data_IF_512177430017
#
_entry.id   IF_512177430017
#
_cell.length_a   1.000
_cell.length_b   1.000
_cell.length_c   1.000
_cell.angle_alpha   90.00
_cell.angle_beta   90.00
_cell.angle_gamma   90.00
#
_symmetry.space_group_name_H-M   'P 1'
#
loop_
_entity.id
_entity.type
_entity.pdbx_description
1 polymer ?
#
# COMPACT_ATOMS: atom_id res chain seq x y z
N UNK A 1 3.90 9.58 34.00
CA UNK A 1 5.19 8.28 33.80
C UNK A 1 6.00 9.09 32.20
N UNK A 2 7.08 9.39 32.20
CA UNK A 2 7.78 9.84 30.67
C UNK A 2 8.27 8.23 30.92
N UNK A 3 8.16 8.08 28.87
CA UNK A 3 8.51 6.75 28.60
C UNK A 3 8.94 7.40 27.50
N UNK A 4 10.30 7.92 27.68
CA UNK A 4 11.66 8.57 27.10
C UNK A 4 12.71 8.22 27.76
N UNK A 5 12.97 7.01 27.40
CA UNK A 5 14.45 6.03 27.66
C UNK A 5 14.83 5.52 26.35
N UNK A 6 14.68 5.17 25.27
CA UNK A 6 15.03 4.99 24.18
C UNK A 6 14.63 5.57 23.15
N UNK A 7 15.91 5.77 22.23
CA UNK A 7 15.84 6.57 20.72
C UNK A 7 14.07 5.79 19.77
N UNK A 8 13.49 6.30 19.43
CA UNK A 8 12.33 6.11 18.58
C UNK A 8 11.95 6.73 17.58
N UNK A 9 11.72 6.22 16.39
CA UNK A 9 10.44 6.48 15.55
C UNK A 9 9.27 5.78 15.54
N UNK A 10 8.37 7.00 15.44
CA UNK A 10 6.90 7.12 15.39
C UNK A 10 5.65 7.12 14.10
N UNK A 11 4.97 6.64 13.85
CA UNK A 11 4.19 7.38 13.11
C UNK A 11 2.83 7.03 12.80
N UNK A 12 2.01 7.39 11.82
CA UNK A 12 0.67 6.65 12.17
C UNK A 12 0.36 6.43 10.83
N UNK A 13 -0.50 5.40 10.51
CA UNK A 13 -1.33 5.04 9.13
C UNK A 13 -2.75 5.62 9.47
N UNK A 14 -3.27 6.21 8.45
CA UNK A 14 -4.14 6.93 7.81
C UNK A 14 -5.90 5.87 7.76
N UNK A 15 -6.12 5.88 8.26
CA UNK A 15 -7.52 5.40 8.27
C UNK A 15 -8.07 5.26 6.80
N UNK A 16 -7.74 6.48 6.13
CA UNK A 16 -8.44 6.75 4.86
C UNK A 16 -7.46 6.24 3.85
N UNK A 17 -6.21 6.34 4.11
CA UNK A 17 -5.13 5.71 2.71
C UNK A 17 -5.39 4.13 2.82
N UNK A 18 -5.25 3.68 0.89
CA UNK A 18 -5.23 2.47 0.92
C UNK A 18 -4.10 1.50 1.08
N UNK A 19 -4.37 0.04 1.42
CA UNK A 19 -3.36 -0.59 1.89
C UNK A 19 -2.19 -0.22 1.17
N UNK A 20 -1.65 0.00 0.01
CA UNK A 20 -0.61 0.01 -0.32
C UNK A 20 0.52 1.30 0.19
N UNK A 21 -0.97 2.74 0.42
CA UNK A 21 -0.20 3.82 0.94
C UNK A 21 0.17 3.35 2.38
N UNK A 22 -0.31 2.44 3.82
CA UNK A 22 -0.39 2.25 4.57
C UNK A 22 1.15 0.78 4.80
N UNK A 23 1.04 0.36 3.79
CA UNK A 23 2.41 -0.27 3.92
C UNK A 23 3.72 0.37 3.73
N UNK A 24 3.88 1.28 3.03
CA UNK A 24 4.83 2.12 2.77
C UNK A 24 5.35 3.07 3.97
N UNK A 25 4.17 3.72 4.77
CA UNK A 25 4.25 4.21 5.85
C UNK A 25 5.32 2.86 7.11
N UNK A 26 4.38 2.33 6.96
CA UNK A 26 5.03 1.09 7.70
C UNK A 26 6.27 0.73 7.80
N UNK A 27 6.31 0.34 6.79
CA UNK A 27 7.63 -0.38 6.39
C UNK A 27 8.80 0.97 6.45
N UNK A 28 8.74 2.01 5.92
CA UNK A 28 9.67 3.39 5.98
C UNK A 28 9.96 3.73 7.29
N UNK A 29 9.11 3.46 8.06
CA UNK A 29 9.05 3.81 9.82
C UNK A 29 10.20 3.02 9.96
N UNK A 30 10.21 1.35 9.73
CA UNK A 30 10.57 0.21 10.72
C UNK A 30 12.49 0.63 9.79
N UNK A 31 12.02 0.65 8.29
CA UNK A 31 14.04 0.79 7.72
C UNK A 31 14.33 2.37 8.50
N UNK A 32 13.91 2.88 8.29
CA UNK A 32 14.49 4.67 8.89
C UNK A 32 14.71 3.82 10.47
N UNK A 33 14.20 3.26 11.44
CA UNK A 33 14.32 3.42 13.05
C UNK A 33 15.64 2.54 12.88
N UNK A 34 15.28 1.28 11.81
CA UNK A 34 16.34 0.30 11.80
C UNK A 34 17.82 0.87 11.57
N UNK A 35 17.81 2.06 10.05
CA UNK A 35 19.47 2.68 9.66
C UNK A 35 20.08 3.29 10.69
N UNK A 36 19.08 3.79 12.03
CA UNK A 36 19.56 5.16 13.10
C UNK A 36 19.73 4.29 14.23
N UNK A 37 19.30 2.94 14.19
CA UNK A 37 19.65 2.09 15.74
C UNK A 37 18.43 2.59 16.59
N UNK A 38 17.27 2.39 16.37
CA UNK A 38 16.03 3.15 17.15
C UNK A 38 15.25 2.21 17.11
N UNK A 39 14.40 2.12 18.21
CA UNK A 39 13.13 2.02 18.08
C UNK A 39 12.34 2.03 17.30
N UNK A 40 10.96 1.19 16.58
CA UNK A 40 10.09 2.14 16.00
C UNK A 40 8.10 1.67 16.62
N UNK A 41 7.20 2.35 16.38
CA UNK A 41 6.29 2.07 17.19
C UNK A 41 5.10 3.11 16.14
N UNK A 42 4.12 2.25 15.44
CA UNK A 42 3.37 2.79 14.10
C UNK A 42 1.93 2.73 14.74
N UNK A 43 1.31 4.19 15.22
CA UNK A 43 -0.32 3.68 15.47
C UNK A 43 -0.75 3.84 14.10
N UNK A 44 -1.89 2.88 13.86
CA UNK A 44 -2.64 1.55 13.14
C UNK A 44 -4.38 2.10 13.09
N UNK A 45 -5.04 3.33 13.31
CA UNK A 45 -6.15 3.16 13.19
C UNK A 45 -6.30 2.67 11.55
N UNK A 46 -7.95 1.96 11.39
CA UNK A 46 -8.69 1.57 10.17
C UNK A 46 -7.24 0.31 8.95
N UNK A 47 -6.29 0.12 9.90
CA UNK A 47 -5.32 -0.74 9.12
C UNK A 47 -6.12 -1.80 8.39
N UNK A 48 -6.13 -2.38 6.68
CA UNK A 48 -6.92 -2.52 6.03
C UNK A 48 -5.83 -4.11 6.22
N UNK A 49 -4.79 -4.91 6.09
CA UNK A 49 -4.00 -5.66 5.81
C UNK A 49 -3.91 -6.44 7.30
N UNK A 50 -5.36 -7.61 7.26
CA UNK A 50 -5.73 -8.23 8.12
C UNK A 50 -4.97 -9.13 8.68
N UNK A 51 -4.79 -9.39 7.26
CA UNK A 51 -3.91 -11.10 6.52
C UNK A 51 -2.88 -11.11 6.86
N UNK A 52 -2.28 -9.92 7.23
CA UNK A 52 -0.51 -10.09 7.79
C UNK A 52 -0.16 -9.91 8.56
N UNK A 53 0.71 -10.48 9.15
CA UNK A 53 0.56 -10.36 10.27
C UNK A 53 1.93 -9.77 10.43
N UNK A 54 1.44 -7.80 11.74
CA UNK A 54 2.26 -7.11 11.54
C UNK A 54 2.73 -6.86 12.74
N UNK A 55 4.19 -6.91 12.95
CA UNK A 55 4.87 -6.05 14.12
C UNK A 55 4.44 -4.97 14.07
N UNK A 56 3.83 -3.79 15.19
CA UNK A 56 3.81 -2.54 15.18
C UNK A 56 4.38 -1.91 16.16
N UNK A 57 5.80 -2.57 16.95
CA UNK A 57 6.30 -1.75 17.21
C UNK A 57 5.89 -1.80 18.69
N UNK A 58 7.02 -0.35 19.17
CA UNK A 58 5.97 0.52 20.30
C UNK A 58 4.59 1.28 20.33
N UNK A 59 3.72 1.02 21.25
CA UNK A 59 2.58 1.42 21.15
C UNK A 59 2.28 3.39 21.72
N UNK A 60 2.13 3.99 20.50
CA UNK A 60 2.19 4.93 20.35
C UNK A 60 0.69 5.68 20.10
N UNK A 61 0.91 6.90 20.46
CA UNK A 61 -0.69 6.78 20.26
C UNK A 61 -1.34 7.70 18.42
N UNK A 62 -2.13 7.78 18.46
CA UNK A 62 -2.66 8.37 17.06
C UNK A 62 -2.55 9.90 16.84
N UNK A 63 -1.65 10.71 16.59
CA UNK A 63 -1.31 11.92 16.32
C UNK A 63 -1.88 12.67 14.97
N UNK A 64 -2.87 11.84 14.10
CA UNK A 64 -3.07 12.79 13.23
C UNK A 64 -4.90 13.00 13.50
N UNK A 65 -5.41 13.17 14.69
CA UNK A 65 -6.50 13.59 14.73
C UNK A 65 -6.53 15.08 15.19
N UNK A 66 -5.51 15.72 15.51
CA UNK A 66 -5.10 16.96 15.52
C UNK A 66 -4.52 17.66 14.26
N UNK A 67 -5.77 18.70 13.64
CA UNK A 67 -5.61 19.11 12.29
C UNK A 67 -4.23 20.28 12.83
N UNK A 68 -4.28 20.69 13.78
CA UNK A 68 -3.40 21.75 14.01
C UNK A 68 -2.48 21.62 14.53
N UNK A 69 -1.20 20.57 14.24
CA UNK A 69 0.45 20.78 14.17
C UNK A 69 0.82 20.89 15.27
N UNK A 70 0.64 20.56 16.31
CA UNK A 70 0.80 20.88 17.91
C UNK A 70 0.91 19.32 18.39
N UNK A 71 1.75 18.36 18.03
CA UNK A 71 2.12 17.09 18.63
C UNK A 71 2.36 17.92 19.89
N UNK A 72 1.68 17.71 21.14
CA UNK A 72 2.73 17.86 21.98
C UNK A 72 2.58 16.58 22.86
N UNK A 73 3.45 15.63 22.03
CA UNK A 73 3.59 14.53 22.19
C UNK A 73 5.49 14.07 23.26
N UNK A 74 5.81 14.81 23.08
CA UNK A 74 7.22 15.11 23.15
C UNK A 74 8.21 14.88 22.29
N UNK A 75 7.59 14.16 20.90
CA UNK A 75 8.31 13.70 20.10
C UNK A 75 8.76 14.98 18.76
N UNK A 76 9.63 15.08 18.30
CA UNK A 76 10.15 15.95 17.40
C UNK A 76 9.14 15.42 15.67
N UNK A 77 9.11 16.09 14.83
CA UNK A 77 8.21 16.08 13.81
C UNK A 77 8.83 16.57 12.87
N UNK A 78 8.94 15.30 11.77
CA UNK A 78 9.26 15.54 10.61
C UNK A 78 8.49 15.13 9.54
N UNK A 79 8.45 15.86 8.82
CA UNK A 79 7.54 15.80 7.16
C UNK A 79 8.14 15.41 6.32
N UNK A 80 7.59 14.44 5.47
CA UNK A 80 8.44 14.51 3.91
C UNK A 80 8.02 15.81 3.49
N UNK A 81 9.01 16.32 2.40
CA UNK A 81 8.70 17.52 1.88
C UNK A 81 8.79 16.62 0.11
N UNK A 82 8.23 16.91 -0.36
CA UNK A 82 8.06 16.55 -2.49
C UNK A 82 8.88 17.23 -2.29
N UNK A 83 10.00 16.89 -2.90
CA UNK A 83 10.95 17.50 -3.77
C UNK A 83 10.68 17.15 -4.79
N UNK A 84 9.92 18.40 -5.80
CA UNK A 84 9.40 17.90 -7.20
C UNK A 84 10.47 18.05 -8.23
N UNK A 85 11.58 17.35 -8.58
CA UNK A 85 12.33 17.24 -9.72
C UNK A 85 11.78 16.12 -10.93
N UNK A 86 10.59 15.89 -11.00
CA UNK A 86 9.85 15.13 -11.56
C UNK A 86 10.22 15.89 -13.32
N UNK A 87 11.39 15.32 -13.82
CA UNK A 87 12.06 15.78 -14.98
C UNK A 87 11.33 14.72 -16.18
N UNK A 88 10.71 13.77 -15.95
CA UNK A 88 10.00 13.01 -16.75
C UNK A 88 8.89 12.27 -16.24
N UNK A 89 7.54 12.06 -16.91
CA UNK A 89 6.06 11.56 -16.36
C UNK A 89 6.20 9.97 -16.15
N UNK A 90 5.76 10.18 -14.59
CA UNK A 90 6.09 9.12 -13.61
C UNK A 90 7.24 8.99 -12.49
N UNK A 91 8.31 9.59 -12.68
CA UNK A 91 9.22 9.69 -11.65
C UNK A 91 8.57 10.21 -10.26
N UNK A 92 8.77 9.47 -9.07
CA UNK A 92 8.72 10.14 -8.03
C UNK A 92 9.46 10.52 -7.33
N UNK A 93 9.69 11.89 -7.08
CA UNK A 93 10.80 12.65 -7.13
C UNK A 93 11.84 12.49 -6.26
N UNK A 94 12.68 12.74 -6.25
CA UNK A 94 14.14 12.46 -5.11
C UNK A 94 13.68 11.80 -3.77
N UNK A 95 14.35 11.41 -2.92
CA UNK A 95 14.24 11.02 -1.86
C UNK A 95 14.60 12.42 -0.65
N UNK A 96 13.66 12.94 0.17
CA UNK A 96 14.03 13.93 1.27
C UNK A 96 15.48 13.57 2.22
N UNK A 97 16.37 14.19 1.81
CA UNK A 97 17.89 13.83 2.66
C UNK A 97 17.63 14.25 3.63
N UNK A 98 16.64 14.29 4.34
CA UNK A 98 16.73 14.58 5.95
C UNK A 98 16.45 13.39 6.66
N UNK A 99 15.73 12.63 5.65
CA UNK A 99 15.35 11.05 6.33
C UNK A 99 17.03 10.33 6.58
N UNK A 100 17.96 10.69 6.39
CA UNK A 100 18.99 9.85 5.96
C UNK A 100 20.07 10.45 7.34
N UNK A 101 19.39 11.89 8.57
CA UNK A 101 20.04 11.94 9.46
C UNK A 101 18.37 12.57 10.11
N UNK A 102 17.54 11.30 10.92
CA UNK A 102 17.15 11.78 11.63
C UNK A 102 16.93 11.63 13.32
N UNK A 103 16.43 12.22 14.16
CA UNK A 103 16.64 12.71 15.60
C UNK A 103 15.90 11.66 16.15
N UNK A 104 16.87 10.86 17.23
CA UNK A 104 15.80 10.44 17.95
C UNK A 104 14.28 10.79 18.34
N UNK A 105 13.16 10.17 18.74
CA UNK A 105 12.06 10.81 19.30
C UNK A 105 11.76 11.63 18.65
N UNK A 106 11.46 11.02 17.33
CA UNK A 106 10.70 11.74 15.92
C UNK A 106 9.99 11.22 15.75
N UNK A 107 8.29 11.37 15.59
CA UNK A 107 7.35 11.38 14.63
C UNK A 107 7.57 11.64 13.06
N UNK A 108 7.33 10.58 12.13
CA UNK A 108 7.33 11.06 11.03
C UNK A 108 6.41 10.85 10.09
N UNK A 109 5.94 11.58 9.41
CA UNK A 109 4.69 11.83 8.30
C UNK A 109 5.48 12.46 6.58
N UNK A 110 4.98 11.72 5.89
CA UNK A 110 4.87 11.05 5.01
C UNK A 110 4.25 10.28 3.87
N UNK A 111 4.39 10.08 2.52
CA UNK A 111 3.73 9.05 1.54
C UNK A 111 5.02 7.96 1.67
N UNK A 112 5.98 8.05 1.60
CA UNK A 112 7.35 7.60 1.37
C UNK A 112 7.68 6.41 0.21
N UNK A 113 6.67 6.46 -0.52
CA UNK A 113 6.59 5.99 -2.10
C UNK A 113 7.87 6.21 -2.96
N UNK A 114 9.25 5.85 -2.19
CA UNK A 114 10.40 5.92 -3.24
C UNK A 114 11.02 4.68 -2.94
N UNK A 115 10.99 3.84 -3.80
CA UNK A 115 12.27 2.82 -3.85
C UNK A 115 13.18 2.87 -3.09
N UNK A 116 13.98 3.80 -3.42
CA UNK A 116 15.53 4.31 -2.85
C UNK A 116 15.19 4.34 -1.29
N UNK A 117 14.08 4.31 -0.21
CA UNK A 117 14.43 4.61 1.08
C UNK A 117 14.38 2.87 1.31
N UNK A 118 13.87 1.91 0.65
CA UNK A 118 13.87 0.50 1.26
C UNK A 118 14.17 -0.09 0.45
N UNK A 119 14.99 -0.07 -0.57
CA UNK A 119 15.60 -1.04 -1.83
C UNK A 119 16.80 -1.81 -1.32
N UNK A 120 18.04 -1.56 -0.37
CA UNK A 120 18.96 -2.52 0.62
C UNK A 120 17.98 -3.36 1.53
N UNK A 121 16.52 -3.09 2.05
CA UNK A 121 15.96 -3.54 2.87
C UNK A 121 14.90 -4.89 2.16
N UNK A 122 15.05 -5.36 1.04
CA UNK A 122 13.82 -6.29 0.24
C UNK A 122 13.84 -7.34 1.01
N UNK A 123 15.06 -8.16 1.34
CA UNK A 123 14.49 -8.79 2.06
C UNK A 123 14.02 -9.61 3.66
N UNK A 124 14.42 -8.70 4.25
CA UNK A 124 13.62 -8.26 5.84
C UNK A 124 12.60 -7.78 5.46
N UNK A 125 12.27 -6.78 4.96
CA UNK A 125 11.01 -6.72 4.41
C UNK A 125 9.87 -7.58 4.29
N UNK A 126 10.16 -8.65 3.10
CA UNK A 126 9.07 -9.31 2.96
C UNK A 126 8.97 -10.47 3.91
N UNK A 127 10.38 -11.09 5.40
CA UNK A 127 9.74 -11.26 6.26
C UNK A 127 9.01 -10.40 7.56
N UNK A 128 9.13 -9.10 7.34
CA UNK A 128 7.81 -8.40 7.93
C UNK A 128 6.62 -8.24 7.68
N UNK A 129 6.46 -8.57 6.30
CA UNK A 129 5.20 -8.94 5.66
C UNK A 129 4.67 -10.04 5.75
N UNK A 130 4.96 -10.89 6.59
CA UNK A 130 4.48 -12.57 6.50
C UNK A 130 3.13 -12.09 6.52
N UNK A 131 2.11 -13.49 6.10
CA UNK A 131 0.60 -13.32 5.89
C UNK A 131 0.48 -14.60 6.67
N UNK A 132 -0.55 -14.53 7.13
CA UNK A 132 -1.16 -15.61 7.92
C UNK A 132 -1.85 -16.56 6.71
N UNK A 133 -1.44 -18.14 7.23
CA UNK A 133 -1.95 -18.90 6.66
C UNK A 133 -2.80 -19.37 6.14
N UNK A 134 -4.04 -18.86 7.16
CA UNK A 134 -5.32 -19.07 6.53
C UNK A 134 -5.97 -18.12 5.52
N UNK A 135 -5.15 -17.30 5.22
CA UNK A 135 -5.36 -16.47 3.91
C UNK A 135 -4.70 -16.86 2.86
N UNK A 136 -4.03 -18.02 2.68
CA UNK A 136 -3.19 -18.85 1.60
C UNK A 136 -4.39 -19.55 0.25
N UNK A 137 -4.76 -18.87 -0.50
CA UNK A 137 -5.04 -19.47 -1.64
C UNK A 137 -4.64 -20.35 -2.73
N UNK A 138 -4.91 -21.26 -2.41
CA UNK A 138 -3.57 -22.32 -3.68
C UNK A 138 -4.29 -22.19 -5.02
N UNK A 139 -5.57 -21.95 -4.40
CA UNK A 139 -6.51 -22.60 -6.23
C UNK A 139 -5.71 -21.77 -7.34
N UNK A 140 -5.42 -21.02 -7.27
CA UNK A 140 -4.52 -19.67 -8.63
C UNK A 140 -2.99 -19.67 -8.20
N UNK A 141 -2.39 -20.22 -7.96
CA UNK A 141 -1.15 -20.33 -7.53
C UNK A 141 -0.53 -21.15 -8.14
N UNK A 142 -0.19 -21.03 -9.57
CA UNK A 142 0.12 -22.03 -10.81
C UNK A 142 1.27 -21.23 -11.67
N UNK A 143 1.84 -21.82 -12.17
CA UNK A 143 2.90 -20.65 -13.09
C UNK A 143 2.06 -20.19 -14.67
N UNK A 144 0.68 -20.99 -14.34
CA UNK A 144 0.21 -20.44 -15.76
C UNK A 144 -0.51 -19.14 -16.02
N UNK A 145 -0.69 -18.53 -14.37
CA UNK A 145 -2.12 -17.87 -14.59
C UNK A 145 -0.98 -16.14 -14.38
N UNK A 146 -2.13 -15.24 -14.92
CA UNK A 146 -1.50 -14.03 -14.89
C UNK A 146 -2.57 -13.18 -13.98
N UNK A 147 -2.44 -12.19 -13.34
CA UNK A 147 -3.49 -11.77 -12.30
C UNK A 147 -3.00 -10.46 -13.28
N UNK A 148 -4.60 -9.78 -13.53
CA UNK A 148 -4.79 -8.44 -14.46
C UNK A 148 -5.25 -8.17 -13.09
N UNK A 149 -4.72 -6.54 -12.54
CA UNK A 149 -5.14 -5.94 -11.13
C UNK A 149 -6.44 -4.97 -12.39
N UNK A 150 -7.22 -4.07 -12.50
CA UNK A 150 -7.79 -3.04 -13.10
C UNK A 150 -8.41 -2.41 -12.00
N UNK A 151 -8.08 -1.80 -11.74
CA UNK A 151 -8.62 -0.19 -10.92
C UNK A 151 -9.30 0.43 -11.63
N UNK A 152 -11.19 0.34 -11.72
CA UNK A 152 -12.01 1.11 -11.79
C UNK A 152 -12.32 2.69 -11.14
N UNK A 153 -13.00 1.71 -10.10
CA UNK A 153 -13.99 2.86 -8.90
C UNK A 153 -13.41 4.35 -9.25
N UNK A 154 -12.88 4.99 -8.37
CA UNK A 154 -11.87 6.10 -7.94
C UNK A 154 -11.19 6.74 -9.51
N UNK A 155 -10.67 5.87 -10.71
CA UNK A 155 -9.59 5.92 -11.29
C UNK A 155 -10.87 6.43 -12.73
N UNK A 156 -11.85 5.74 -12.66
CA UNK A 156 -12.89 6.31 -13.98
C UNK A 156 -13.42 7.53 -13.88
N UNK A 157 -13.24 8.45 -12.74
CA UNK A 157 -13.58 9.93 -12.46
C UNK A 157 -12.36 11.08 -12.89
N UNK A 158 -10.83 10.51 -12.77
CA UNK A 158 -9.96 10.99 -12.47
C UNK A 158 -8.45 10.93 -13.66
N UNK A 159 -9.11 10.73 -14.29
CA UNK A 159 -7.98 10.38 -15.94
C UNK A 159 -6.95 9.77 -15.83
N UNK A 160 -6.89 8.46 -15.06
CA UNK A 160 -5.90 7.79 -14.16
C UNK A 160 -6.17 6.19 -14.64
N UNK A 161 -7.15 6.07 -15.48
CA UNK A 161 -7.42 4.69 -16.00
C UNK A 161 -6.51 4.45 -17.32
N UNK A 162 -6.27 3.04 -17.54
CA UNK A 162 -5.54 2.93 -18.57
C UNK A 162 -7.05 2.37 -19.42
N UNK A 163 -6.06 2.51 -20.94
CA UNK A 163 -7.01 1.91 -21.99
C UNK A 163 -7.05 0.82 -22.07
N UNK A 164 -7.99 0.48 -22.87
CA UNK A 164 -8.63 -0.82 -22.81
C UNK A 164 -7.42 -1.88 -23.43
N UNK A 165 -6.74 -1.01 -24.57
CA UNK A 165 -5.68 -1.31 -25.79
C UNK A 165 -4.17 -1.34 -24.54
N UNK A 166 -4.18 -0.68 -23.96
CA UNK A 166 -2.99 -1.30 -22.63
C UNK A 166 -3.34 -2.91 -22.59
N UNK A 167 -4.18 -3.08 -21.76
CA UNK A 167 -4.62 -4.60 -21.38
C UNK A 167 -4.31 -5.38 -22.39
N UNK A 168 -4.98 -5.01 -23.23
CA UNK A 168 -4.76 -6.46 -24.37
C UNK A 168 -3.13 -6.53 -25.45
N UNK A 169 -2.71 -5.37 -25.30
CA UNK A 169 -1.28 -5.69 -25.55
C UNK A 169 -0.14 -6.23 -24.74
N UNK A 170 -0.55 -5.82 -23.31
CA UNK A 170 0.45 -6.64 -22.51
C UNK A 170 -0.37 -8.18 -21.99
N UNK A 171 -1.71 -8.59 -22.58
CA UNK A 171 -1.59 -9.88 -22.59
C UNK A 171 -1.38 -10.67 -24.07
N UNK A 172 -0.87 -10.07 -25.25
CA UNK A 172 -1.06 -10.55 -26.16
C UNK A 172 1.04 -10.90 -26.03
N UNK A 173 1.43 -9.68 -25.40
CA UNK A 173 2.92 -10.17 -25.01
C UNK A 173 3.18 -10.96 -24.30
N UNK A 174 2.32 -10.94 -23.26
CA UNK A 174 2.16 -12.45 -22.00
C UNK A 174 2.54 -13.94 -22.88
N UNK A 175 1.24 -13.94 -23.78
CA UNK A 175 0.63 -15.04 -24.51
C UNK A 175 1.55 -15.37 -25.93
N UNK A 176 2.62 -14.35 -26.35
CA UNK A 176 3.83 -14.43 -27.17
C UNK A 176 4.76 -15.16 -26.60
N UNK A 177 5.36 -14.95 -24.98
CA UNK A 177 6.19 -15.61 -24.59
C UNK A 177 5.78 -16.92 -23.87
N UNK A 178 4.36 -16.94 -23.62
CA UNK A 178 3.85 -18.24 -22.71
C UNK A 178 2.30 -18.68 -23.56
N UNK A 179 2.51 -19.30 -24.53
CA UNK A 179 1.27 -19.70 -24.98
C UNK A 179 -0.23 -20.11 -24.38
N UNK A 180 0.38 -20.70 -23.47
CA UNK A 180 -0.59 -21.70 -22.29
C UNK A 180 -1.02 -20.79 -20.95
N UNK A 181 -0.51 -19.27 -21.10
CA UNK A 181 -0.76 -18.77 -20.15
C UNK A 181 -2.72 -18.19 -19.61
N UNK A 182 -3.03 -18.38 -18.77
CA UNK A 182 -4.58 -18.20 -18.27
C UNK A 182 -4.15 -16.56 -17.85
N UNK A 183 -5.18 -15.68 -17.85
CA UNK A 183 -5.61 -14.65 -17.33
C UNK A 183 -6.67 -14.85 -16.52
N UNK A 184 -7.08 -13.69 -14.70
CA UNK A 184 -7.90 -13.25 -14.42
C UNK A 184 -7.67 -12.21 -13.45
N UNK A 185 -8.84 -11.71 -13.40
CA UNK A 185 -8.87 -10.10 -13.35
C UNK A 185 -9.28 -10.25 -11.87
N UNK A 186 -8.52 -9.13 -10.83
CA UNK A 186 -9.19 -8.57 -9.65
C UNK A 186 -9.25 -7.31 -9.94
N UNK A 187 -10.41 -6.94 -9.58
CA UNK A 187 -10.97 -5.23 -9.73
C UNK A 187 -11.67 -4.62 -8.67
N UNK A 188 -11.98 -3.65 -8.58
CA UNK A 188 -12.94 -2.73 -7.43
C UNK A 188 -14.16 -2.30 -8.13
N UNK A 189 -14.10 -2.05 -10.05
CA UNK A 189 -15.08 -2.37 -10.71
C UNK A 189 -15.47 -3.34 -11.88
N UNK A 190 -16.04 -4.81 -11.35
CA UNK A 190 -16.28 -5.58 -12.33
C UNK A 190 -16.73 -5.17 -13.25
N UNK A 191 -17.81 -4.21 -13.73
CA UNK A 191 -18.88 -3.73 -14.22
C UNK A 191 -17.40 -3.45 -15.70
N UNK A 192 -17.01 -2.43 -15.27
CA UNK A 192 -15.69 -1.53 -16.14
C UNK A 192 -14.58 -3.03 -16.30
N UNK A 193 -14.42 -3.32 -15.79
CA UNK A 193 -13.63 -4.71 -16.23
C UNK A 193 -13.94 -5.58 -17.17
N UNK A 194 -15.48 -6.21 -16.85
CA UNK A 194 -15.86 -6.79 -18.02
C UNK A 194 -16.16 -6.01 -19.53
N UNK A 195 -16.26 -4.81 -19.22
CA UNK A 195 -16.14 -3.60 -20.65
C UNK A 195 -14.79 -3.64 -21.18
N UNK A 196 -13.56 -3.77 -20.41
CA UNK A 196 -12.14 -3.59 -20.76
C UNK A 196 -11.78 -4.76 -21.45
N UNK A 197 -12.02 -5.66 -20.83
CA UNK A 197 -11.59 -7.36 -20.88
C UNK A 197 -12.51 -8.06 -20.94
N UNK A 198 -13.52 -8.21 -22.06
CA UNK A 198 -14.25 -9.48 -22.06
C UNK A 198 -13.90 -10.68 -22.40
N UNK A 199 -14.64 -11.52 -21.77
CA UNK A 199 -14.69 -12.85 -21.59
C UNK A 199 -13.48 -13.26 -20.74
N UNK A 200 -12.41 -12.62 -19.97
CA UNK A 200 -11.99 -12.89 -18.82
C UNK A 200 -12.50 -12.98 -17.01
N UNK A 201 -12.44 -14.31 -16.42
CA UNK A 201 -12.80 -14.42 -15.83
C UNK A 201 -12.04 -13.58 -14.12
N UNK A 202 -13.53 -12.89 -13.42
CA UNK A 202 -13.38 -12.47 -12.69
C UNK A 202 -13.06 -13.01 -11.12
N UNK A 203 -12.00 -13.03 -10.62
CA UNK A 203 -11.56 -13.99 -9.33
C UNK A 203 -11.35 -13.23 -7.87
N UNK A 204 -11.62 -11.82 -7.93
CA UNK A 204 -11.74 -11.10 -7.12
C UNK A 204 -12.44 -9.62 -7.27
N UNK A 205 -13.23 -8.99 -6.09
CA UNK A 205 -13.63 -7.68 -6.50
C UNK A 205 -14.07 -7.36 -5.13
N UNK A 206 -13.30 -6.21 -4.99
CA UNK A 206 -13.84 -5.11 -3.72
C UNK A 206 -14.79 -4.06 -4.00
N UNK A 207 -15.94 -4.41 -4.53
CA UNK A 207 -16.90 -3.10 -5.18
C UNK A 207 -17.26 -2.14 -3.43
N UNK A 208 -16.91 -1.08 -3.92
CA UNK A 208 -17.46 0.36 -3.35
C UNK A 208 -19.06 -0.24 -2.97
N UNK A 209 -19.33 0.04 -1.42
CA UNK A 209 -20.96 0.06 -1.09
C UNK A 209 -21.16 1.18 -1.69
N UNK A 210 -22.50 1.38 -1.96
CA UNK A 210 -23.28 3.31 -2.73
C UNK A 210 -22.60 3.94 -1.86
N UNK A 211 -21.99 4.75 -2.56
CA UNK A 211 -21.78 6.30 -1.41
C UNK A 211 -23.17 7.03 -0.89
N UNK A 212 -22.82 6.93 0.33
CA UNK A 212 -23.35 7.93 0.73
C UNK A 212 -23.39 9.37 -0.01
N UNK A 213 -24.08 9.84 -0.62
CA UNK A 213 -24.01 11.33 -1.31
C UNK A 213 -23.35 12.03 -0.95
N UNK A 214 -23.55 12.14 0.54
CA UNK A 214 -23.91 13.43 1.32
C UNK A 214 -22.01 13.67 2.08
N UNK A 215 -21.58 11.77 1.99
CA UNK A 215 -20.29 11.74 2.52
C UNK A 215 -19.21 12.14 1.60
N UNK A 216 -18.39 13.50 1.54
CA UNK A 216 -17.83 13.90 0.46
C UNK A 216 -16.43 13.38 0.54
N UNK A 217 -16.02 12.43 1.43
CA UNK A 217 -14.87 11.48 1.48
C UNK A 217 -15.21 10.28 1.59
N UNK A 218 -14.32 9.73 0.07
CA UNK A 218 -14.31 8.23 -0.44
C UNK A 218 -14.31 7.31 0.29
N UNK A 219 -15.35 6.80 0.29
CA UNK A 219 -16.20 5.41 0.87
C UNK A 219 -15.10 4.10 0.76
N UNK A 220 -15.04 3.99 1.68
CA UNK A 220 -13.92 2.39 1.40
C UNK A 220 -15.10 1.35 1.34
N UNK A 221 -14.19 0.09 0.51
CA UNK A 221 -14.49 -0.99 0.32
C UNK A 221 -14.82 -1.89 1.32
N UNK A 222 -15.84 -2.45 1.14
CA UNK A 222 -16.44 -2.99 2.54
C UNK A 222 -16.78 -4.36 1.40
N UNK A 223 -15.50 -5.71 1.40
CA UNK A 223 -16.33 -7.06 0.32
C UNK A 223 -17.22 -7.31 0.42
N UNK A 224 -18.04 -6.90 0.02
CA UNK A 224 -19.49 -8.01 -0.16
C UNK A 224 -19.47 -9.72 -0.73
N UNK A 225 -18.11 -10.30 -1.73
CA UNK A 225 -18.49 -11.13 -1.70
C UNK A 225 -17.55 -12.21 -1.64
N UNK A 226 -17.12 -13.26 -0.92
CA UNK A 226 -16.33 -14.44 -0.40
C UNK A 226 -15.07 -13.47 -0.25
N UNK A 227 -13.83 -14.33 0.47
CA UNK A 227 -12.40 -13.96 0.07
C UNK A 227 -12.24 -13.60 -1.01
N UNK A 228 -11.82 -12.09 -0.82
CA UNK A 228 -10.76 -11.70 -1.97
C UNK A 228 -9.50 -11.95 -1.31
N UNK A 229 -8.88 -13.08 -1.18
CA UNK A 229 -7.73 -13.05 -1.08
C UNK A 229 -6.72 -12.61 -2.44
N UNK A 230 -6.36 -11.23 -1.94
CA UNK A 230 -4.91 -10.91 -3.13
C UNK A 230 -4.05 -11.95 -2.92
N UNK A 231 -3.79 -12.98 -3.09
CA UNK A 231 -2.47 -14.05 -2.78
C UNK A 231 -1.55 -13.78 -3.68
N UNK A 232 -0.84 -12.70 -2.58
CA UNK A 232 0.46 -12.59 -2.61
C UNK A 232 1.39 -13.61 -2.78
N UNK A 233 1.50 -14.72 -3.13
CA UNK A 233 2.16 -16.13 -3.49
C UNK A 233 2.52 -15.43 -4.81
N UNK A 234 1.47 -15.27 -5.70
CA UNK A 234 1.44 -14.16 -7.19
C UNK A 234 2.02 -13.72 -7.38
N UNK A 235 2.65 -12.57 -6.39
CA UNK A 235 3.60 -11.34 -6.64
C UNK A 235 4.92 -11.73 -6.33
N UNK A 236 5.12 -12.66 -5.79
CA UNK A 236 6.82 -13.54 -5.03
C UNK A 236 7.16 -14.31 -6.19
N UNK A 237 6.67 -14.93 -7.45
CA UNK A 237 7.41 -15.29 -8.19
C UNK A 237 8.04 -14.55 -9.34
#
# INVERSE_FOLDING_TARGET
>A
TNIIGDSMLATSIHEHAGLGNQLWRYVCCRVFAENHGYDFGVSHPGWRGRFLNIDWGRVVPNYEQDSDYNINCGLHYLKEEWIDHATAPGEIGDPDPRFNKIEPNTYINGTFQKMSYIEEHRDKIRGWLSYDDKFNITEYSHENICVIQLRGGDYTTGHSMLPPEYYHNAMDHMRHNNPSIQFVIVTDDPKTAQQMIPNTPIVGSAVAEERDPDQKHIGWYEYTGGPVYMDYSILNN
#
